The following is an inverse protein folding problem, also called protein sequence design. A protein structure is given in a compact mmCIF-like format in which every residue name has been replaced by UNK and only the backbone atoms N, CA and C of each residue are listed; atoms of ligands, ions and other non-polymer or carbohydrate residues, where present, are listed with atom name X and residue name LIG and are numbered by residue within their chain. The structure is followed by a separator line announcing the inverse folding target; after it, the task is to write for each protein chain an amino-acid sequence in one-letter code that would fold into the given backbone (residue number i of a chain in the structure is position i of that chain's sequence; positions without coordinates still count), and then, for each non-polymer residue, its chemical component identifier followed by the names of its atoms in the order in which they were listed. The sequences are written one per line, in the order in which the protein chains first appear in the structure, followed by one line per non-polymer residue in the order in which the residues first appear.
data_IF_017690324002
#
_entry.id   IF_017690324002
#
_cell.length_a   1.000
_cell.length_b   1.000
_cell.length_c   1.000
_cell.angle_alpha   90.00
_cell.angle_beta   90.00
_cell.angle_gamma   90.00
#
_symmetry.space_group_name_H-M   'P 1'
#
loop_
_entity.id
_entity.type
_entity.pdbx_description
1 polymer ?
#
# COMPACT_ATOMS: atom_id res chain seq x y z
N UNK A 1 -42.53 4.72 4.31
CA UNK A 1 -41.56 5.63 4.76
C UNK A 1 -40.37 5.25 4.48
N UNK A 2 -39.50 5.07 3.75
CA UNK A 2 -38.21 4.13 3.56
C UNK A 2 -37.10 4.66 3.80
N UNK A 3 -36.89 6.52 4.23
CA UNK A 3 -35.96 6.85 4.32
C UNK A 3 -35.49 7.77 5.53
N UNK A 4 -36.15 6.66 6.34
CA UNK A 4 -35.88 7.68 7.67
C UNK A 4 -34.53 7.65 8.20
N UNK A 5 -34.05 6.36 7.84
CA UNK A 5 -32.71 7.02 8.24
C UNK A 5 -31.70 6.29 7.01
N UNK A 6 -30.92 7.35 6.72
CA UNK A 6 -29.30 7.04 5.27
C UNK A 6 -28.30 6.80 5.73
N UNK A 7 -27.41 5.16 5.62
CA UNK A 7 -26.06 5.26 5.46
C UNK A 7 -25.70 4.86 3.75
N UNK A 8 -24.42 5.58 4.25
CA UNK A 8 -23.48 5.57 3.07
C UNK A 8 -21.88 5.23 3.87
N UNK A 9 -21.98 3.78 2.53
CA UNK A 9 -20.41 3.52 2.57
C UNK A 9 -19.98 3.78 1.53
N UNK A 10 -18.99 4.34 1.43
CA UNK A 10 -17.76 5.10 0.64
C UNK A 10 -16.82 3.79 0.24
N UNK A 11 -16.11 2.79 -0.71
CA UNK A 11 -15.02 2.21 -0.98
C UNK A 11 -14.31 3.23 -1.45
N UNK A 12 -12.64 2.75 -1.42
CA UNK A 12 -11.54 3.60 -2.41
C UNK A 12 -11.92 2.79 -3.79
N UNK A 13 -12.12 1.59 -4.37
CA UNK A 13 -12.29 1.28 -5.64
C UNK A 13 -13.96 0.71 -5.83
N UNK A 14 -14.12 1.32 -7.05
CA UNK A 14 -15.66 0.65 -7.89
C UNK A 14 -16.26 -0.92 -7.65
N UNK A 15 -15.15 -1.88 -7.79
CA UNK A 15 -15.61 -2.82 -7.36
C UNK A 15 -15.30 -3.28 -6.04
N UNK A 16 -14.94 -2.44 -5.46
CA UNK A 16 -15.54 -3.31 -3.83
C UNK A 16 -16.76 -2.66 -3.52
N UNK A 17 -17.90 -2.13 -4.08
CA UNK A 17 -18.95 -1.84 -4.34
C UNK A 17 -19.71 -3.08 -4.33
N UNK A 18 -19.41 -4.29 -5.04
CA UNK A 18 -20.04 -5.49 -4.82
C UNK A 18 -19.61 -6.34 -4.23
N UNK A 19 -18.61 -5.96 -3.64
CA UNK A 19 -17.74 -6.93 -2.60
C UNK A 19 -18.71 -6.63 -1.48
N UNK A 20 -19.23 -5.14 -1.32
CA UNK A 20 -19.81 -4.50 0.29
C UNK A 20 -21.36 -4.90 0.05
N UNK A 21 -22.10 -4.85 -1.49
CA UNK A 21 -23.03 -5.07 -1.59
C UNK A 21 -23.53 -6.77 -1.03
N UNK A 22 -22.83 -7.26 -1.41
CA UNK A 22 -23.02 -8.78 -0.64
C UNK A 22 -22.51 -8.85 0.40
N UNK A 23 -22.05 -8.50 0.82
CA UNK A 23 -22.22 -8.46 2.95
C UNK A 23 -23.45 -7.55 2.94
N UNK A 24 -23.89 -6.86 2.80
CA UNK A 24 -25.07 -6.02 2.68
C UNK A 24 -26.42 -7.17 2.97
N UNK A 25 -26.75 -7.79 1.58
CA UNK A 25 -27.54 -8.78 1.42
C UNK A 25 -27.26 -10.06 2.33
N UNK A 26 -26.37 -10.64 2.76
CA UNK A 26 -25.93 -11.37 3.74
C UNK A 26 -26.35 -11.05 5.06
N UNK A 27 -26.35 -9.71 5.35
CA UNK A 27 -26.29 -9.12 6.82
C UNK A 27 -27.98 -8.78 6.90
N UNK A 28 -28.85 -8.18 5.80
CA UNK A 28 -30.37 -7.51 6.02
C UNK A 28 -30.98 -8.15 4.50
N UNK A 29 -32.62 -8.04 5.03
CA UNK A 29 -33.38 -8.08 4.11
C UNK A 29 -33.48 -7.48 3.08
N UNK A 30 -33.08 -7.33 2.22
CA UNK A 30 -33.29 -6.26 1.35
C UNK A 30 -34.72 -6.41 0.52
N UNK A 31 -35.04 -5.09 0.40
CA UNK A 31 -36.19 -4.48 0.05
C UNK A 31 -36.03 -4.41 -1.49
N UNK A 32 -36.21 -5.26 -2.68
CA UNK A 32 -35.90 -4.79 -4.11
C UNK A 32 -36.58 -4.09 -5.11
N UNK A 33 -38.41 -4.12 -4.25
CA UNK A 33 -39.11 -2.90 -4.90
C UNK A 33 -38.75 -1.46 -4.78
N UNK A 34 -37.83 -1.25 -3.67
CA UNK A 34 -37.53 0.12 -3.50
C UNK A 34 -36.34 0.38 -3.34
N UNK A 35 -35.58 -0.60 -3.99
CA UNK A 35 -33.83 -0.58 -3.90
C UNK A 35 -33.72 -0.54 -5.45
N UNK A 36 -32.55 0.35 -5.80
CA UNK A 36 -32.15 0.84 -6.80
C UNK A 36 -30.75 0.84 -6.89
N UNK A 37 -30.15 0.07 -8.38
CA UNK A 37 -29.18 -0.09 -8.92
C UNK A 37 -28.56 1.12 -10.06
N UNK A 38 -28.54 2.45 -9.66
CA UNK A 38 -28.16 3.27 -10.56
C UNK A 38 -26.90 3.01 -11.58
N UNK A 39 -26.22 2.11 -11.40
CA UNK A 39 -25.04 1.66 -11.89
C UNK A 39 -25.64 1.22 -13.53
N UNK A 40 -26.90 0.45 -13.64
CA UNK A 40 -27.49 -0.42 -14.77
C UNK A 40 -28.76 0.44 -15.12
N UNK A 41 -29.34 1.54 -14.87
CA UNK A 41 -30.07 2.33 -15.37
C UNK A 41 -30.19 3.47 -15.92
N UNK A 42 -28.41 3.84 -16.30
CA UNK A 42 -28.04 4.35 -16.79
C UNK A 42 -28.09 4.24 -18.36
N UNK A 43 -28.52 4.68 -19.66
CA UNK A 43 -28.58 4.57 -20.91
C UNK A 43 -27.15 4.45 -21.20
N UNK A 44 -26.88 3.29 -22.36
CA UNK A 44 -25.30 3.20 -22.53
C UNK A 44 -24.44 4.61 -23.16
N UNK A 45 -25.06 5.82 -23.54
CA UNK A 45 -24.89 7.10 -24.26
C UNK A 45 -25.08 8.11 -23.17
N UNK A 46 -24.96 7.78 -21.92
CA UNK A 46 -25.59 8.67 -20.75
C UNK A 46 -24.53 8.61 -19.64
N UNK A 47 -23.70 9.33 -19.12
CA UNK A 47 -22.75 9.55 -18.45
C UNK A 47 -23.56 10.10 -16.90
N UNK A 48 -23.56 9.52 -15.91
CA UNK A 48 -24.48 10.11 -14.62
C UNK A 48 -23.59 9.31 -13.35
N UNK A 49 -25.02 9.68 -12.03
CA UNK A 49 -24.34 9.40 -10.85
C UNK A 49 -24.86 7.42 -10.88
N UNK A 50 -23.86 7.35 -10.69
CA UNK A 50 -23.17 5.44 -10.47
C UNK A 50 -23.18 5.51 -8.68
N UNK A 51 -24.14 4.39 -8.16
CA UNK A 51 -24.38 4.37 -7.17
C UNK A 51 -25.12 2.91 -6.83
N UNK A 52 -25.22 2.24 -5.64
CA UNK A 52 -26.18 0.94 -5.72
C UNK A 52 -27.08 1.38 -3.97
N UNK A 53 -28.06 1.72 -4.38
CA UNK A 53 -28.99 2.09 -3.53
C UNK A 53 -29.85 0.92 -2.51
N UNK A 54 -29.68 0.34 -1.46
CA UNK A 54 -30.33 -0.83 -0.81
C UNK A 54 -31.45 -0.07 0.07
N UNK A 55 -32.70 -0.40 0.51
CA UNK A 55 -34.00 -0.14 0.93
C UNK A 55 -33.47 -1.60 1.91
N UNK A 56 -33.27 -1.76 3.33
CA UNK A 56 -33.02 -2.63 3.95
C UNK A 56 -33.76 -2.89 5.61
N UNK A 57 -33.92 -3.81 5.86
CA UNK A 57 -34.40 -4.25 7.04
C UNK A 57 -33.66 -5.08 7.74
N UNK A 58 -33.54 -5.39 9.42
CA UNK A 58 -33.15 -6.44 9.99
C UNK A 58 -33.24 -7.97 9.69
N UNK A 59 -32.30 -9.04 9.41
CA UNK A 59 -32.57 -10.26 9.00
C UNK A 59 -32.74 -11.44 9.96
N UNK A 60 -33.59 -11.98 10.12
CA UNK A 60 -33.29 -13.45 11.27
C UNK A 60 -31.61 -14.04 11.25
N UNK A 61 -30.98 -14.15 12.42
CA UNK A 61 -31.66 -13.88 13.87
C UNK A 61 -31.64 -12.52 14.09
N UNK A 62 -31.02 -11.90 13.68
CA UNK A 62 -30.30 -10.65 14.51
C UNK A 62 -32.27 -9.68 14.75
N UNK A 63 -33.19 -9.81 13.81
CA UNK A 63 -34.55 -9.14 14.28
C UNK A 63 -35.24 -9.68 15.92
N UNK A 64 -34.53 -10.70 15.80
CA UNK A 64 -35.48 -11.39 17.07
C UNK A 64 -35.12 -11.09 18.61
N UNK A 65 -33.70 -10.74 18.52
CA UNK A 65 -32.83 -10.16 19.63
C UNK A 65 -33.68 -8.78 20.84
N UNK A 66 -33.87 -9.11 21.55
CA UNK A 66 -34.48 -8.22 22.35
C UNK A 66 -34.11 -7.02 22.40
N UNK A 67 -32.50 -6.73 22.19
CA UNK A 67 -31.86 -5.12 21.76
C UNK A 67 -32.93 -4.24 20.66
N UNK A 68 -32.96 -5.48 19.31
CA UNK A 68 -33.78 -5.20 17.93
C UNK A 68 -34.65 -5.82 17.99
N UNK A 69 -35.54 -5.85 18.97
CA UNK A 69 -37.18 -5.46 18.80
C UNK A 69 -38.09 -4.90 18.51
N UNK A 70 -37.60 -3.44 19.35
CA UNK A 70 -38.27 -2.64 18.56
C UNK A 70 -38.42 -1.68 16.83
N UNK A 71 -37.21 -2.45 16.53
CA UNK A 71 -36.60 -2.22 15.09
C UNK A 71 -37.27 -2.90 13.91
N UNK A 72 -38.29 -4.19 14.39
CA UNK A 72 -37.96 -5.23 13.98
C UNK A 72 -39.00 -4.90 12.28
N UNK A 73 -39.18 -3.82 12.21
CA UNK A 73 -40.10 -3.22 11.01
C UNK A 73 -39.27 -2.02 9.93
N UNK A 74 -38.36 -1.69 11.08
CA UNK A 74 -37.87 -0.27 10.66
C UNK A 74 -36.74 -0.68 9.19
N UNK A 75 -37.21 0.10 7.81
CA UNK A 75 -36.30 0.21 6.91
C UNK A 75 -35.98 1.30 7.19
N UNK A 76 -34.20 1.18 6.21
CA UNK A 76 -33.45 2.11 5.99
C UNK A 76 -32.59 2.29 4.93
N UNK A 77 -32.07 3.38 4.31
CA UNK A 77 -31.97 2.71 3.01
C UNK A 77 -29.64 3.24 3.23
N UNK A 78 -29.22 2.04 2.26
CA UNK A 78 -27.85 1.79 2.56
C UNK A 78 -27.10 2.43 1.24
N UNK A 79 -26.35 3.22 0.98
CA UNK A 79 -25.96 4.03 -0.86
C UNK A 79 -24.49 3.45 -0.14
N UNK A 80 -24.37 2.77 -1.31
CA UNK A 80 -22.36 2.18 -1.64
C UNK A 80 -22.58 2.98 -3.35
N UNK A 81 -21.22 3.26 -2.94
CA UNK A 81 -19.87 3.94 -4.22
C UNK A 81 -18.97 4.14 -3.84
N UNK A 82 -18.04 4.60 -4.98
CA UNK A 82 -16.97 4.52 -4.71
C UNK A 82 -16.37 6.62 -4.42
N UNK A 83 -15.37 6.73 -3.89
CA UNK A 83 -15.18 7.93 -3.45
C UNK A 83 -14.87 9.03 -4.11
N UNK A 84 -14.50 8.85 -5.76
CA UNK A 84 -15.20 9.43 -6.89
C UNK A 84 -16.63 9.82 -6.97
N UNK A 85 -17.10 8.69 -6.91
CA UNK A 85 -18.70 8.90 -7.19
C UNK A 85 -19.46 9.66 -6.27
N UNK A 86 -18.77 9.34 -5.17
CA UNK A 86 -19.01 9.87 -3.99
C UNK A 86 -19.00 11.37 -3.93
N UNK A 87 -17.82 11.71 -4.12
CA UNK A 87 -17.03 13.39 -4.57
C UNK A 87 -18.27 13.94 -5.31
N UNK A 88 -18.24 13.79 -6.78
CA UNK A 88 -18.98 13.77 -7.74
C UNK A 88 -20.61 14.37 -7.03
N UNK A 89 -20.96 13.40 -6.57
CA UNK A 89 -22.47 13.10 -6.06
C UNK A 89 -22.22 14.30 -4.99
N UNK A 90 -21.84 15.07 -4.40
CA UNK A 90 -22.00 15.58 -3.31
C UNK A 90 -21.81 16.90 -3.79
N UNK A 91 -20.65 17.39 -4.69
CA UNK A 91 -20.66 18.53 -5.84
C UNK A 91 -22.05 18.80 -6.74
N UNK A 92 -22.35 17.67 -7.44
CA UNK A 92 -23.61 18.08 -8.56
C UNK A 92 -24.92 18.05 -7.46
N UNK A 93 -25.00 17.76 -6.10
CA UNK A 93 -26.21 18.25 -5.20
C UNK A 93 -25.63 19.59 -4.65
N UNK A 94 -24.93 20.13 -4.45
CA UNK A 94 -25.18 21.36 -3.75
C UNK A 94 -24.61 22.04 -4.65
N UNK A 95 -24.17 22.27 -6.15
CA UNK A 95 -24.40 23.12 -7.53
C UNK A 95 -25.62 22.86 -7.92
N UNK A 96 -26.21 21.93 -7.83
CA UNK A 96 -27.65 21.62 -8.55
C UNK A 96 -28.78 21.78 -7.33
N UNK A 97 -28.49 21.58 -6.39
CA UNK A 97 -30.16 22.08 -5.76
C UNK A 97 -30.04 23.35 -5.03
N UNK A 98 -29.44 24.07 -5.27
CA UNK A 98 -29.31 25.80 -4.62
C UNK A 98 -29.81 26.39 -6.03
N UNK A 99 -29.49 25.78 -7.02
CA UNK A 99 -30.70 26.32 -8.28
C UNK A 99 -31.97 25.52 -8.60
N UNK A 100 -33.28 26.22 -8.06
CA UNK A 100 -34.80 25.55 -8.00
C UNK A 100 -35.20 25.77 -9.07
N UNK A 101 -34.43 26.28 -10.12
CA UNK A 101 -34.99 26.46 -11.79
C UNK A 101 -34.18 26.05 -12.51
N UNK A 102 -34.52 24.64 -13.31
CA UNK A 102 -33.20 24.15 -14.34
C UNK A 102 -32.15 24.28 -14.26
N UNK A 103 -31.30 23.55 -13.81
CA UNK A 103 -30.08 23.59 -14.37
C UNK A 103 -29.82 23.64 -15.45
N UNK A 104 -28.44 24.85 -16.54
CA UNK A 104 -28.72 25.39 -17.72
C UNK A 104 -28.38 23.99 -18.50
N UNK A 105 -28.28 24.15 -19.78
CA UNK A 105 -28.08 22.49 -20.11
C UNK A 105 -26.80 22.36 -20.77
N UNK A 106 -26.44 23.47 -21.04
CA UNK A 106 -24.59 23.38 -21.03
C UNK A 106 -23.69 23.07 -19.83
N UNK A 107 -24.77 22.98 -18.91
CA UNK A 107 -23.85 23.33 -17.16
C UNK A 107 -24.07 21.49 -16.63
N UNK A 108 -25.69 21.13 -17.19
CA UNK A 108 -25.77 19.77 -16.96
C UNK A 108 -24.65 18.87 -18.08
N UNK A 109 -24.56 18.99 -19.29
CA UNK A 109 -23.61 18.39 -19.97
C UNK A 109 -22.04 18.79 -19.55
N UNK A 110 -21.46 19.70 -18.76
CA UNK A 110 -20.23 19.56 -18.35
C UNK A 110 -20.34 18.59 -17.04
N UNK A 111 -21.43 18.46 -16.42
CA UNK A 111 -21.25 17.66 -15.43
C UNK A 111 -21.53 16.44 -15.42
N UNK A 112 -22.62 15.52 -16.69
CA UNK A 112 -22.31 14.24 -17.69
C UNK A 112 -20.60 13.86 -18.15
N UNK A 113 -20.07 15.26 -18.25
CA UNK A 113 -18.56 14.88 -19.32
C UNK A 113 -18.00 14.75 -18.12
N UNK A 114 -18.11 15.51 -16.60
CA UNK A 114 -17.20 14.88 -15.05
C UNK A 114 -17.49 13.89 -15.00
N UNK A 115 -18.92 13.40 -14.89
CA UNK A 115 -19.15 11.74 -14.30
C UNK A 115 -18.18 10.58 -15.32
N UNK A 116 -18.42 10.91 -16.62
CA UNK A 116 -17.77 10.03 -17.75
C UNK A 116 -16.53 10.08 -16.92
N UNK A 117 -15.77 11.26 -17.21
CA UNK A 117 -14.26 11.04 -16.57
C UNK A 117 -14.11 10.15 -15.34
N UNK A 118 -14.99 10.49 -14.29
CA UNK A 118 -14.56 9.94 -12.95
C UNK A 118 -14.66 8.46 -13.29
N UNK A 119 -15.69 8.03 -13.75
CA UNK A 119 -15.86 6.40 -13.98
C UNK A 119 -14.76 5.77 -14.62
N UNK A 120 -14.04 6.78 -15.80
CA UNK A 120 -13.22 6.38 -16.70
C UNK A 120 -11.63 6.08 -15.39
N UNK A 121 -11.50 6.88 -14.66
CA UNK A 121 -10.86 6.83 -13.32
C UNK A 121 -11.04 5.76 -12.03
N UNK A 122 -11.80 5.75 -11.88
CA UNK A 122 -12.59 4.88 -10.97
C UNK A 122 -12.09 3.49 -12.10
N UNK A 123 -11.98 2.84 -13.04
CA UNK A 123 -11.88 1.85 -13.55
C UNK A 123 -10.21 1.49 -13.80
N UNK A 124 -8.99 2.78 -13.83
CA UNK A 124 -7.99 2.63 -14.04
C UNK A 124 -7.33 2.34 -12.92
N UNK A 125 -8.14 3.38 -11.70
CA UNK A 125 -7.83 2.91 -10.17
C UNK A 125 -7.66 1.05 -10.00
N UNK A 126 -8.93 0.69 -10.24
CA UNK A 126 -8.78 -0.54 -10.45
C UNK A 126 -7.55 -1.59 -11.06
N UNK A 127 -7.37 -1.04 -12.12
CA UNK A 127 -6.65 -1.68 -12.84
C UNK A 127 -5.10 -1.73 -12.53
N UNK A 128 -4.66 -0.35 -11.93
CA UNK A 128 -3.18 0.02 -11.51
C UNK A 128 -3.30 -1.23 -10.20
N UNK A 129 -4.37 -0.82 -9.26
CA UNK A 129 -4.11 -2.16 -8.33
C UNK A 129 -4.25 -3.61 -8.54
N UNK A 130 -4.33 -4.05 -9.61
CA UNK A 130 -4.38 -5.10 -10.40
C UNK A 130 -3.09 -5.50 -10.93
N UNK A 131 -2.41 -4.42 -12.13
CA UNK A 131 -1.25 -4.49 -12.41
C UNK A 131 -0.48 -5.23 -11.22
N UNK A 132 0.04 -3.97 -10.10
CA UNK A 132 0.49 -4.00 -8.77
C UNK A 132 0.92 -4.99 -8.22
N UNK A 133 -0.28 -5.83 -8.37
CA UNK A 133 -0.31 -7.05 -7.48
C UNK A 133 0.02 -8.39 -8.30
N UNK A 134 -0.26 -8.02 -9.78
CA UNK A 134 0.23 -8.61 -10.53
C UNK A 134 2.09 -9.00 -10.86
N UNK A 135 2.38 -7.58 -10.82
CA UNK A 135 3.39 -7.62 -10.68
C UNK A 135 4.40 -8.00 -9.43
N UNK A 136 4.11 -7.52 -7.80
CA UNK A 136 4.19 -8.11 -6.77
C UNK A 136 4.52 -9.66 -7.18
N UNK A 137 3.61 -10.72 -7.38
CA UNK A 137 3.26 -11.76 -7.26
C UNK A 137 4.59 -12.27 -8.58
N UNK A 138 4.40 -11.47 -9.52
CA UNK A 138 5.43 -12.41 -10.54
C UNK A 138 7.38 -12.01 -10.32
N UNK A 139 7.48 -10.69 -9.75
CA UNK A 139 8.62 -10.68 -9.38
C UNK A 139 8.91 -11.48 -8.34
N UNK A 140 8.24 -12.05 -7.50
CA UNK A 140 7.88 -12.88 -6.53
C UNK A 140 7.95 -14.36 -6.73
N UNK A 141 7.69 -14.91 -7.71
CA UNK A 141 7.78 -15.85 -8.06
C UNK A 141 9.46 -15.77 -9.33
N UNK A 142 9.90 -14.98 -9.64
CA UNK A 142 11.22 -14.53 -10.63
C UNK A 142 12.11 -15.14 -9.43
N UNK A 143 12.64 -14.43 -8.02
CA UNK A 143 13.31 -14.71 -7.14
C UNK A 143 13.06 -15.68 -6.25
N UNK A 144 12.15 -16.64 -6.04
CA UNK A 144 11.69 -17.71 -5.88
C UNK A 144 12.43 -18.71 -6.66
N UNK A 145 12.05 -18.30 -7.87
CA UNK A 145 12.84 -19.53 -8.87
C UNK A 145 14.46 -19.34 -9.19
N UNK A 146 15.01 -18.23 -8.70
CA UNK A 146 16.60 -18.47 -8.60
C UNK A 146 16.54 -17.36 -10.04
N UNK A 147 15.11 -16.66 -10.07
CA UNK A 147 15.82 -15.61 -11.88
C UNK A 147 16.01 -14.21 -10.91
N UNK A 148 17.02 -14.09 -10.71
CA UNK A 148 18.08 -12.44 -9.47
C UNK A 148 17.90 -11.37 -10.94
N UNK A 149 17.37 -11.33 -12.08
CA UNK A 149 17.65 -10.24 -12.99
C UNK A 149 16.44 -9.91 -12.95
N UNK A 150 15.97 -9.12 -11.88
CA UNK A 150 14.96 -8.47 -11.63
C UNK A 150 14.89 -6.92 -11.32
N UNK A 151 14.82 -5.80 -11.72
CA UNK A 151 14.95 -4.43 -11.11
C UNK A 151 14.86 -4.68 -9.63
N UNK A 152 15.53 -3.70 -9.12
CA UNK A 152 15.54 -3.22 -7.57
C UNK A 152 13.95 -2.56 -7.50
N UNK A 153 13.50 -2.92 -6.64
CA UNK A 153 12.18 -2.20 -5.82
C UNK A 153 11.82 -2.69 -4.99
N UNK A 154 10.81 -2.18 -3.84
CA UNK A 154 9.89 -2.73 -3.02
C UNK A 154 9.47 -4.24 -2.74
N UNK A 155 9.25 -4.37 -4.03
CA UNK A 155 8.69 -6.31 -3.75
C UNK A 155 9.96 -7.14 -4.06
N UNK A 156 10.81 -6.61 -5.14
CA UNK A 156 11.79 -7.31 -5.61
C UNK A 156 12.57 -7.74 -3.91
N UNK A 157 13.46 -6.38 -3.58
CA UNK A 157 13.67 -6.24 -2.29
C UNK A 157 13.21 -7.38 -0.87
N UNK A 158 12.01 -7.09 -0.71
CA UNK A 158 11.39 -7.55 0.32
C UNK A 158 11.04 -9.41 -0.09
N UNK A 159 11.15 -10.18 -1.55
CA UNK A 159 10.99 -10.99 -1.84
C UNK A 159 12.81 -11.94 -1.90
N UNK A 160 13.58 -11.03 -2.18
CA UNK A 160 15.17 -11.36 -1.62
C UNK A 160 15.54 -11.66 -0.03
N UNK A 161 14.91 -10.53 0.41
CA UNK A 161 15.20 -10.69 1.54
C UNK A 161 14.54 -11.74 2.45
N UNK A 162 13.63 -11.97 2.52
CA UNK A 162 12.49 -13.48 2.59
C UNK A 162 13.25 -14.75 2.47
N UNK A 163 14.14 -14.42 1.24
CA UNK A 163 14.04 -15.97 0.24
C UNK A 163 15.72 -16.40 0.18
N UNK A 164 16.19 -15.46 0.48
CA UNK A 164 17.72 -15.69 0.39
C UNK A 164 18.37 -15.99 1.58
N UNK A 165 19.11 -17.28 0.95
CA UNK A 165 19.98 -18.02 2.32
C UNK A 165 21.00 -17.36 2.64
N UNK A 166 21.72 -16.29 1.43
CA UNK A 166 22.76 -15.34 2.21
C UNK A 166 22.47 -14.78 3.10
N UNK A 167 21.42 -13.81 2.83
CA UNK A 167 20.74 -12.71 3.51
C UNK A 167 20.43 -13.06 4.99
N UNK A 168 19.65 -14.07 5.07
CA UNK A 168 19.68 -15.08 6.47
C UNK A 168 20.37 -15.13 6.95
N UNK A 169 21.77 -15.59 6.51
CA UNK A 169 22.73 -16.22 7.19
C UNK A 169 23.72 -14.92 7.58
N UNK A 170 23.70 -13.83 6.87
CA UNK A 170 24.55 -12.20 7.52
C UNK A 170 23.16 -11.67 8.30
N UNK A 171 22.31 -11.77 7.81
CA UNK A 171 21.08 -11.53 9.42
C UNK A 171 21.37 -11.74 10.41
N UNK A 172 21.41 -13.47 10.75
CA UNK A 172 21.43 -14.17 11.63
C UNK A 172 22.83 -13.85 12.21
N UNK A 173 24.14 -13.82 11.78
CA UNK A 173 25.30 -13.36 12.17
C UNK A 173 25.79 -12.37 12.69
N UNK A 174 25.07 -11.38 12.47
CA UNK A 174 24.41 -9.85 13.01
C UNK A 174 23.82 -9.61 14.15
N UNK A 175 22.76 -10.33 14.48
CA UNK A 175 21.82 -10.95 15.48
C UNK A 175 22.23 -11.71 16.77
N UNK A 176 22.68 -12.81 16.15
CA UNK A 176 23.57 -13.70 17.36
C UNK A 176 24.96 -12.58 17.79
N UNK A 177 25.89 -11.84 17.50
CA UNK A 177 26.53 -10.54 18.04
C UNK A 177 26.44 -9.79 18.51
N UNK A 178 24.91 -9.63 18.83
CA UNK A 178 24.43 -8.65 20.05
C UNK A 178 23.00 -9.28 20.64
N UNK A 179 22.80 -10.54 20.59
CA UNK A 179 21.80 -10.98 20.92
C UNK A 179 20.38 -10.81 20.55
N UNK A 180 20.35 -10.07 19.39
CA UNK A 180 18.78 -9.54 18.77
C UNK A 180 18.38 -10.30 18.46
N UNK A 181 16.49 -10.26 18.58
CA UNK A 181 15.89 -10.82 18.17
C UNK A 181 15.76 -9.97 16.87
N UNK A 182 15.34 -11.57 15.34
CA UNK A 182 15.05 -10.68 14.09
C UNK A 182 13.47 -10.50 14.14
N UNK A 183 13.02 -9.28 13.57
CA UNK A 183 11.95 -8.97 12.51
C UNK A 183 11.35 -8.58 11.62
N UNK A 184 10.34 -9.52 11.08
CA UNK A 184 10.12 -8.76 9.43
C UNK A 184 10.34 -7.79 9.10
N UNK A 185 11.18 -7.41 7.91
CA UNK A 185 10.73 -5.98 7.20
C UNK A 185 9.40 -4.98 6.92
N UNK A 186 9.43 -4.20 7.36
CA UNK A 186 8.23 -3.31 6.97
C UNK A 186 8.30 -2.93 5.50
N UNK A 187 7.17 -2.42 4.79
CA UNK A 187 7.08 -2.42 3.48
C UNK A 187 7.39 -1.04 3.48
N UNK A 188 7.69 -0.08 4.19
CA UNK A 188 8.09 1.00 4.42
C UNK A 188 9.57 1.06 4.53
N UNK A 189 9.92 0.47 5.23
CA UNK A 189 11.76 -0.10 5.06
C UNK A 189 11.92 -0.64 3.56
N UNK A 190 11.51 -1.81 3.09
CA UNK A 190 11.67 -2.49 1.85
C UNK A 190 12.00 -0.87 0.60
N UNK A 191 10.82 -0.09 1.11
CA UNK A 191 10.65 0.85 -0.26
C UNK A 191 12.30 2.17 -0.10
N UNK A 192 12.97 1.87 1.25
CA UNK A 192 13.74 2.62 1.66
C UNK A 192 15.37 1.99 1.25
N UNK A 193 15.23 0.80 1.26
CA UNK A 193 16.17 -0.15 0.94
C UNK A 193 16.60 0.04 -0.37
N UNK A 194 15.41 -0.33 -1.24
CA UNK A 194 15.57 -0.23 -2.66
C UNK A 194 15.80 1.25 -3.22
N UNK A 195 15.51 2.21 -2.55
CA UNK A 195 16.09 3.46 -2.81
C UNK A 195 17.65 3.26 -2.69
N UNK A 196 18.30 3.13 -1.54
CA UNK A 196 19.37 3.20 -0.77
C UNK A 196 20.37 2.44 -1.85
N UNK A 197 19.71 1.34 -2.30
CA UNK A 197 20.44 0.46 -3.28
C UNK A 197 20.74 1.15 -4.57
N UNK A 198 19.73 1.88 -4.97
CA UNK A 198 19.69 2.10 -6.58
C UNK A 198 20.92 3.85 -6.45
N UNK A 199 21.10 4.42 -5.03
CA UNK A 199 21.95 5.58 -4.98
C UNK A 199 23.26 4.89 -5.12
N UNK A 200 23.59 3.70 -4.25
CA UNK A 200 25.03 3.07 -4.80
C UNK A 200 25.30 2.36 -5.97
N UNK A 201 24.55 2.96 -6.63
CA UNK A 201 24.20 2.37 -7.88
C UNK A 201 24.32 0.60 -8.51
N UNK A 202 23.28 0.02 -7.34
CA UNK A 202 23.03 -1.23 -7.61
C UNK A 202 21.66 -0.93 -8.27
N UNK A 203 21.31 -1.73 -9.39
CA UNK A 203 19.99 -1.46 -10.26
C UNK A 203 19.16 -2.63 -10.05
N UNK A 204 20.03 -4.26 -9.94
CA UNK A 204 19.05 -5.53 -10.25
C UNK A 204 19.45 -6.04 -8.86
N UNK A 205 18.33 -7.17 -8.72
CA UNK A 205 18.50 -8.38 -7.36
C UNK A 205 20.12 -8.86 -7.34
N UNK A 206 20.26 -9.31 -8.72
CA UNK A 206 21.52 -9.98 -9.18
C UNK A 206 22.38 -9.08 -8.99
N UNK A 207 22.81 -8.09 -9.29
CA UNK A 207 24.05 -7.09 -8.69
C UNK A 207 24.12 -7.36 -7.05
N UNK A 208 22.81 -6.96 -6.50
CA UNK A 208 22.87 -6.95 -5.39
C UNK A 208 23.08 -8.42 -4.08
N UNK A 209 22.93 -9.62 -4.97
CA UNK A 209 23.62 -10.74 -4.70
C UNK A 209 24.49 -10.71 -4.82
N UNK A 210 25.59 -10.79 -5.68
CA UNK A 210 26.69 -10.71 -5.99
C UNK A 210 27.41 -9.80 -5.21
N UNK A 211 27.07 -8.68 -4.81
CA UNK A 211 27.86 -7.67 -3.95
C UNK A 211 27.60 -7.98 -2.35
N UNK A 212 26.35 -8.85 -2.08
CA UNK A 212 26.76 -9.23 -1.02
C UNK A 212 27.33 -10.48 -0.48
N UNK A 213 27.61 -11.53 -1.75
CA UNK A 213 28.27 -12.63 -1.52
C UNK A 213 29.84 -12.34 -1.49
N UNK A 214 29.80 -11.29 -1.98
CA UNK A 214 31.60 -11.11 -2.08
C UNK A 214 32.03 -10.23 -0.72
N UNK A 215 30.94 -9.41 -0.34
CA UNK A 215 31.60 -7.97 0.84
C UNK A 215 30.42 -8.59 1.60
N UNK A 216 29.63 -9.31 1.91
CA UNK A 216 28.69 -9.66 2.96
C UNK A 216 29.21 -9.75 4.47
N UNK A 217 30.18 -10.85 4.75
CA UNK A 217 31.14 -10.59 5.91
C UNK A 217 31.91 -9.40 6.51
N UNK A 218 32.22 -8.75 5.25
CA UNK A 218 32.78 -7.62 5.73
C UNK A 218 31.31 -6.73 6.05
N UNK A 219 30.56 -6.94 5.51
CA UNK A 219 29.68 -5.42 6.08
C UNK A 219 28.99 -5.79 7.57
N UNK A 220 28.84 -7.32 7.51
CA UNK A 220 28.78 -7.42 9.10
C UNK A 220 29.63 -7.77 9.79
N UNK A 221 31.19 -7.82 9.56
CA UNK A 221 32.01 -6.97 10.60
C UNK A 221 32.63 -5.55 10.89
N UNK A 222 31.96 -4.82 9.89
CA UNK A 222 31.52 -3.26 9.54
C UNK A 222 30.71 -2.82 10.72
N UNK A 223 29.58 -3.37 10.58
CA UNK A 223 27.88 -3.40 11.02
C UNK A 223 28.86 -3.72 12.81
N UNK A 224 29.41 -4.53 13.15
CA UNK A 224 29.91 -5.05 14.54
C UNK A 224 30.63 -4.10 15.19
N UNK A 225 32.18 -3.49 14.61
CA UNK A 225 32.72 -2.26 15.02
C UNK A 225 32.12 -0.78 14.96
N UNK A 226 31.12 -0.53 14.59
CA UNK A 226 29.96 0.54 14.66
C UNK A 226 29.14 0.49 15.88
N UNK A 227 28.68 -0.59 15.83
CA UNK A 227 27.42 -0.78 17.10
C UNK A 227 28.41 -0.85 18.37
N UNK A 228 29.00 -1.65 18.51
CA UNK A 228 30.27 -1.65 19.60
C UNK A 228 30.00 -0.29 20.04
N UNK A 229 30.28 0.77 19.50
CA UNK A 229 30.36 1.96 20.04
C UNK A 229 29.20 2.50 20.58
N UNK A 230 27.99 2.75 20.14
CA UNK A 230 27.00 2.88 20.92
C UNK A 230 26.36 2.49 21.80
N UNK A 231 25.51 3.21 23.10
CA UNK A 231 25.54 2.64 24.32
C UNK A 231 23.98 2.16 23.98
N UNK A 232 22.78 2.30 23.41
CA UNK A 232 21.90 1.34 22.97
C UNK A 232 21.65 1.09 22.14
N UNK A 233 21.87 -0.33 21.82
CA UNK A 233 21.28 -1.03 20.80
C UNK A 233 19.51 -1.57 20.95
N UNK A 234 19.23 -1.46 19.41
CA UNK A 234 17.42 -1.90 19.84
C UNK A 234 17.65 -3.33 20.18
N UNK A 235 16.69 -3.99 21.06
CA UNK A 235 16.85 -5.38 21.29
C UNK A 235 16.01 -5.65 20.14
N UNK A 236 15.80 -5.42 19.11
CA UNK A 236 15.44 -5.89 17.88
C UNK A 236 16.00 -5.70 16.45
N UNK A 237 16.26 -6.66 15.50
CA UNK A 237 17.04 -6.09 14.50
C UNK A 237 16.04 -6.84 13.03
N UNK A 238 15.86 -5.62 12.47
CA UNK A 238 14.84 -5.99 11.52
C UNK A 238 15.67 -6.69 9.86
N UNK A 239 15.21 -7.47 9.48
CA UNK A 239 15.82 -8.42 8.38
C UNK A 239 16.29 -7.69 7.22
N UNK A 240 16.87 -8.24 6.50
CA UNK A 240 17.79 -7.21 5.45
C UNK A 240 19.06 -6.09 5.88
N UNK A 241 19.23 -6.24 7.34
CA UNK A 241 20.06 -5.65 7.97
C UNK A 241 21.05 -5.63 7.00
N UNK A 242 21.20 -6.40 6.66
CA UNK A 242 22.93 -6.29 5.49
C UNK A 242 22.85 -5.65 4.30
N UNK A 243 21.57 -6.25 3.77
CA UNK A 243 21.30 -5.14 3.08
C UNK A 243 21.57 -3.01 3.26
N UNK A 244 20.87 -3.19 3.87
CA UNK A 244 20.91 -1.70 4.81
C UNK A 244 22.50 -1.07 5.28
N UNK A 245 22.76 -1.92 6.00
CA UNK A 245 24.56 -1.46 5.84
C UNK A 245 25.61 -1.83 4.58
N UNK A 246 25.20 -2.17 3.36
CA UNK A 246 26.11 -1.99 2.27
C UNK A 246 25.73 -0.71 1.58
N UNK A 247 25.10 0.50 1.90
CA UNK A 247 25.28 1.55 0.94
C UNK A 247 26.30 2.21 2.24
N UNK A 248 26.08 2.61 3.95
CA UNK A 248 27.28 2.98 4.50
C UNK A 248 28.24 2.20 4.19
N UNK A 249 28.85 0.94 4.03
CA UNK A 249 29.74 0.19 3.76
C UNK A 249 30.32 0.60 2.82
N UNK A 250 29.95 1.18 1.55
CA UNK A 250 30.36 1.11 0.28
C UNK A 250 31.17 2.86 0.14
N UNK A 251 29.73 3.57 1.14
CA UNK A 251 30.20 4.95 1.04
C UNK A 251 31.75 5.35 2.32
N UNK A 252 31.81 4.86 2.76
CA UNK A 252 33.03 4.85 3.66
C UNK A 252 34.47 4.01 2.88
N UNK A 253 34.28 3.68 1.97
CA UNK A 253 35.24 3.55 0.74
C UNK A 253 35.21 4.51 -0.31
N UNK A 254 34.72 5.82 0.26
CA UNK A 254 35.28 6.87 -1.12
C UNK A 254 35.57 7.91 -0.45
N UNK A 255 35.68 8.68 -1.17
CA UNK A 255 36.26 10.25 -0.67
C UNK A 255 35.48 10.93 0.08
N UNK A 256 36.05 11.61 1.38
CA UNK A 256 35.04 12.34 1.78
C UNK A 256 33.63 12.95 1.57
N UNK A 257 33.85 13.76 0.82
CA UNK A 257 32.86 14.57 0.20
C UNK A 257 31.81 13.81 -0.76
N UNK A 258 31.73 12.57 -1.44
CA UNK A 258 31.19 11.62 -2.35
C UNK A 258 30.48 10.94 -0.85
N UNK A 259 31.35 10.47 -0.21
CA UNK A 259 30.59 9.64 0.93
C UNK A 259 29.91 10.45 1.70
N UNK A 260 29.99 11.97 2.25
CA UNK A 260 28.87 12.47 2.65
C UNK A 260 27.42 12.99 1.98
N UNK A 261 27.52 12.64 0.44
CA UNK A 261 26.40 13.13 -0.25
C UNK A 261 25.98 11.65 -0.38
N UNK A 262 26.08 10.31 -0.32
CA UNK A 262 26.01 9.49 -0.14
C UNK A 262 24.72 9.56 1.09
N UNK A 263 25.67 9.43 2.11
CA UNK A 263 24.90 9.04 3.25
C UNK A 263 24.00 10.05 4.04
N UNK A 264 24.19 11.23 2.95
CA UNK A 264 22.71 12.50 3.54
C UNK A 264 21.79 11.84 2.63
N UNK A 265 21.71 11.14 1.73
CA UNK A 265 21.06 10.90 0.79
C UNK A 265 20.06 9.61 0.75
N UNK A 266 21.20 8.66 1.29
CA UNK A 266 20.08 7.50 2.19
C UNK A 266 19.60 8.18 3.95
N UNK A 267 19.73 9.11 3.98
CA UNK A 267 19.61 9.60 5.29
C UNK A 267 20.13 9.06 6.30
N UNK A 268 21.23 8.53 6.55
CA UNK A 268 22.23 7.53 7.38
C UNK A 268 22.70 8.46 8.73
N UNK A 269 22.22 7.97 9.66
CA UNK A 269 22.09 8.85 11.01
C UNK A 269 23.35 8.96 11.39
N UNK A 270 24.28 8.16 11.15
CA UNK A 270 25.80 8.57 11.44
C UNK A 270 26.71 9.47 10.96
N UNK A 271 27.59 9.74 11.83
CA UNK A 271 28.92 10.33 11.38
C UNK A 271 29.83 9.66 10.84
N UNK A 272 30.61 10.68 9.26
CA UNK A 272 31.26 9.50 8.60
C UNK A 272 32.14 9.33 8.93
N UNK A 273 33.06 10.07 10.00
CA UNK A 273 34.24 9.43 10.86
C UNK A 273 34.22 8.47 11.57
N UNK A 274 32.62 8.07 11.58
CA UNK A 274 32.66 6.58 12.96
C UNK A 274 32.91 5.47 11.46
N UNK A 275 31.76 5.60 10.45
CA UNK A 275 31.77 4.96 9.30
C UNK A 275 33.28 4.46 8.83
N UNK A 276 33.97 5.58 8.53
CA UNK A 276 35.49 5.38 8.06
C UNK A 276 36.14 4.80 8.58
N UNK A 277 36.28 5.14 10.28
CA UNK A 277 37.01 4.39 11.59
C UNK A 277 37.00 3.28 11.69
N UNK A 278 35.44 2.53 11.45
CA UNK A 278 35.02 1.37 11.56
C UNK A 278 35.59 0.40 10.17
N UNK A 279 35.73 1.03 8.94
CA UNK A 279 35.92 0.27 7.77
C UNK A 279 37.46 0.37 7.53
N UNK A 280 38.56 0.97 8.42
CA UNK A 280 39.82 0.97 8.56
C UNK A 280 40.32 -0.33 9.48
N UNK A 281 39.44 -0.73 10.20
CA UNK A 281 39.66 -2.02 10.81
C UNK A 281 39.25 -3.51 10.67
N UNK A 282 38.46 -3.27 8.94
CA UNK A 282 38.25 -4.10 8.27
C UNK A 282 39.22 -4.88 7.22
N UNK A 283 39.53 -5.83 7.23
CA UNK A 283 40.56 -6.18 6.37
C UNK A 283 40.09 -6.92 5.07
#
# INVERSE_FOLDING_TARGET
MTDILGVRITTYFQDEVDTIASLIEDQFEIDRENSADRRILLDPDRFGYLSLHYIVQLKEPRRSLLEYQRFQQTKFEIQIRSILQHAWAEIEHDLGYKTKNAVPTDIQRRFSRLAGLLELADTEFVRIREDLSKHQQNVRKAVLGSDLDVPIDRDSIIAYIESSPLVQRLDRSIADSFELSLRKTSLGGASVLASDMQVIGIKTIHELDRKLAIDGDKVVSFLQQVLTKKSKVSKELSRGAAVRWLGPFEAASLEEDQAKAILETIKFPLAFDIIKSARRKIK
#
